data_IF_546745118691
#
_entry.id   IF_546745118691
#
_cell.length_a   1.000
_cell.length_b   1.000
_cell.length_c   1.000
_cell.angle_alpha   90.00
_cell.angle_beta   90.00
_cell.angle_gamma   90.00
#
_symmetry.space_group_name_H-M   'P 1'
#
loop_
_entity.id
_entity.type
_entity.pdbx_description
1 polymer ?
#
# COMPACT_ATOMS: atom_id res chain seq x y z
N UNK A 1 11.27 -0.26 -34.36
CA UNK A 1 10.91 -1.14 -33.30
C UNK A 1 10.82 -0.13 -31.41
N UNK A 2 10.77 1.16 -31.73
CA UNK A 2 9.72 1.66 -30.43
C UNK A 2 8.69 1.61 -30.22
N UNK A 3 7.60 1.51 -31.42
CA UNK A 3 6.33 1.23 -31.22
C UNK A 3 6.27 -0.27 -31.20
N UNK A 4 6.84 -1.59 -31.37
CA UNK A 4 6.74 -2.40 -30.88
C UNK A 4 7.04 -3.02 -29.25
N UNK A 5 8.02 -2.40 -28.89
CA UNK A 5 8.05 -2.47 -27.58
C UNK A 5 7.56 -1.81 -26.26
N UNK A 6 7.04 -0.71 -26.97
CA UNK A 6 5.75 0.65 -26.49
C UNK A 6 4.38 -0.69 -26.35
N UNK A 7 4.17 -1.23 -27.26
CA UNK A 7 2.64 -1.78 -27.32
C UNK A 7 2.76 -3.44 -26.45
N UNK A 8 4.19 -4.28 -26.31
CA UNK A 8 4.56 -5.01 -25.34
C UNK A 8 4.13 -4.90 -23.89
N UNK A 9 4.62 -3.16 -23.77
CA UNK A 9 4.90 -3.18 -22.37
C UNK A 9 3.53 -2.67 -22.05
N UNK A 10 2.50 -1.80 -22.80
CA UNK A 10 1.19 -1.74 -22.72
C UNK A 10 0.36 -2.83 -22.34
N UNK A 11 0.69 -4.06 -23.10
CA UNK A 11 -0.19 -5.35 -23.09
C UNK A 11 0.16 -6.00 -21.43
N UNK A 12 2.04 -6.09 -21.35
CA UNK A 12 2.61 -6.65 -20.10
C UNK A 12 1.73 -5.90 -18.78
N UNK A 13 1.38 -4.48 -19.08
CA UNK A 13 0.40 -3.88 -17.67
C UNK A 13 -1.07 -4.28 -17.60
N UNK A 14 -1.61 -4.57 -18.98
CA UNK A 14 -2.45 -5.18 -19.14
C UNK A 14 -2.61 -6.57 -18.41
N UNK A 15 -2.24 -7.07 -18.46
CA UNK A 15 -1.68 -8.59 -18.16
C UNK A 15 -1.48 -8.92 -16.46
N UNK A 16 -1.02 -7.78 -16.13
CA UNK A 16 -0.89 -7.48 -14.56
C UNK A 16 -2.04 -6.99 -14.08
N UNK A 17 -2.86 -6.09 -14.76
CA UNK A 17 -4.51 -5.39 -14.28
C UNK A 17 -5.13 -7.05 -14.22
N UNK A 18 -5.10 -7.98 -15.12
CA UNK A 18 -5.63 -8.93 -15.09
C UNK A 18 -5.61 -10.17 -14.28
N UNK A 19 -4.09 -9.90 -13.51
CA UNK A 19 -3.85 -11.19 -12.64
C UNK A 19 -3.05 -11.83 -13.29
N UNK A 20 -2.89 -11.47 -14.51
CA UNK A 20 -2.33 -13.14 -15.60
C UNK A 20 -0.88 -12.88 -15.80
N UNK A 21 -0.26 -13.05 -14.18
CA UNK A 21 1.01 -12.57 -14.28
C UNK A 21 2.21 -13.40 -14.86
N UNK A 22 1.94 -14.79 -14.70
CA UNK A 22 2.44 -15.44 -15.98
C UNK A 22 2.90 -14.83 -17.10
N UNK A 23 1.65 -14.70 -18.04
CA UNK A 23 1.91 -14.23 -19.21
C UNK A 23 2.87 -12.51 -18.89
N UNK A 24 2.39 -11.73 -18.11
CA UNK A 24 3.23 -10.77 -18.28
C UNK A 24 4.77 -10.93 -17.87
N UNK A 25 5.32 -11.85 -17.17
CA UNK A 25 6.20 -12.38 -16.92
C UNK A 25 7.10 -12.82 -17.88
N UNK A 26 6.32 -13.08 -19.15
CA UNK A 26 6.77 -14.09 -20.39
C UNK A 26 7.31 -12.88 -21.44
N UNK A 27 6.18 -11.31 -21.37
CA UNK A 27 6.35 -10.39 -22.49
C UNK A 27 7.77 -9.52 -21.50
N UNK A 28 7.36 -9.65 -20.44
CA UNK A 28 8.40 -8.53 -20.36
C UNK A 28 9.87 -9.05 -20.00
N UNK A 29 10.28 -10.66 -19.60
CA UNK A 29 11.30 -11.13 -19.88
C UNK A 29 11.82 -10.84 -21.68
N UNK A 30 10.85 -11.12 -22.64
CA UNK A 30 11.26 -10.70 -24.10
C UNK A 30 11.62 -9.49 -24.13
N UNK A 31 10.89 -8.18 -23.61
CA UNK A 31 11.35 -6.65 -23.77
C UNK A 31 12.88 -6.76 -22.95
N UNK A 32 12.91 -6.87 -21.89
CA UNK A 32 14.45 -7.21 -21.40
C UNK A 32 15.78 -7.80 -22.96
N UNK A 33 14.71 -9.03 -23.60
CA UNK A 33 16.37 -9.39 -24.90
C UNK A 33 16.44 -7.89 -25.46
N UNK A 34 15.26 -7.32 -25.44
CA UNK A 34 15.29 -5.95 -26.42
C UNK A 34 16.21 -4.94 -25.47
N UNK A 35 15.66 -4.74 -24.43
CA UNK A 35 15.93 -3.74 -23.59
C UNK A 35 16.56 -4.17 -22.18
N UNK A 36 18.09 -4.24 -22.43
CA UNK A 36 18.54 -5.24 -20.94
C UNK A 36 18.90 -4.21 -20.02
N UNK A 37 19.06 -2.85 -20.64
CA UNK A 37 19.59 -1.50 -19.39
C UNK A 37 18.15 -1.11 -18.59
N UNK A 38 17.01 -1.74 -19.28
CA UNK A 38 15.98 -0.66 -18.94
C UNK A 38 15.29 -1.21 -17.60
N UNK A 39 16.07 -0.75 -16.72
CA UNK A 39 15.40 -1.08 -15.05
C UNK A 39 14.18 -1.41 -14.77
N UNK A 40 13.33 -0.67 -15.38
CA UNK A 40 11.78 -0.68 -15.02
C UNK A 40 11.17 -2.27 -16.04
N UNK A 41 12.17 -2.52 -16.60
CA UNK A 41 11.34 -4.10 -16.60
C UNK A 41 11.52 -4.97 -15.79
N UNK A 42 12.98 -4.67 -15.20
CA UNK A 42 12.85 -5.83 -13.98
C UNK A 42 12.47 -5.08 -12.73
N UNK A 43 11.95 -3.84 -12.54
CA UNK A 43 10.77 -3.45 -11.49
C UNK A 43 9.43 -4.55 -11.47
N UNK A 44 9.05 -4.20 -12.58
CA UNK A 44 7.61 -4.66 -13.67
C UNK A 44 7.19 -6.08 -12.65
N UNK A 45 8.89 -6.86 -13.72
CA UNK A 45 8.66 -8.10 -13.70
C UNK A 45 9.34 -8.60 -12.26
N UNK A 46 9.68 -8.23 -11.37
CA UNK A 46 9.74 -8.27 -9.91
C UNK A 46 8.50 -7.94 -8.93
N UNK A 47 7.83 -7.27 -9.37
CA UNK A 47 6.38 -7.17 -9.15
C UNK A 47 5.85 -8.24 -9.56
N UNK A 48 5.54 -8.79 -10.77
CA UNK A 48 5.07 -10.11 -11.03
C UNK A 48 5.37 -11.01 -10.08
N UNK A 49 6.53 -11.42 -9.84
CA UNK A 49 7.44 -12.49 -9.25
C UNK A 49 6.54 -12.67 -7.70
N UNK A 50 6.49 -11.32 -7.33
CA UNK A 50 6.35 -10.43 -5.63
C UNK A 50 4.67 -11.18 -5.47
N UNK A 51 4.14 -10.54 -6.52
CA UNK A 51 2.42 -11.32 -6.74
C UNK A 51 2.37 -12.85 -6.63
N UNK A 52 2.99 -13.53 -7.67
CA UNK A 52 3.10 -14.89 -7.27
C UNK A 52 3.83 -15.41 -6.09
N UNK A 53 4.36 -14.75 -5.09
CA UNK A 53 5.42 -15.30 -4.06
C UNK A 53 6.63 -15.88 -4.57
N UNK A 54 6.69 -15.43 -5.61
CA UNK A 54 8.30 -15.91 -6.07
C UNK A 54 9.11 -14.78 -5.30
N UNK A 55 9.51 -15.07 -3.71
CA UNK A 55 10.21 -14.12 -3.38
C UNK A 55 11.95 -13.69 -3.60
N UNK A 56 12.70 -15.16 -3.89
CA UNK A 56 13.76 -14.97 -4.51
C UNK A 56 14.06 -14.48 -6.07
N UNK A 57 13.28 -14.42 -7.02
CA UNK A 57 13.43 -13.58 -8.17
C UNK A 57 13.13 -12.45 -8.09
N UNK A 58 11.65 -12.06 -7.05
CA UNK A 58 11.62 -10.82 -7.52
C UNK A 58 12.66 -9.82 -6.41
N UNK A 59 13.24 -10.43 -5.46
CA UNK A 59 14.83 -9.59 -5.12
C UNK A 59 15.68 -9.02 -6.17
N UNK A 60 15.93 -10.51 -7.21
CA UNK A 60 17.06 -10.59 -7.85
C UNK A 60 16.83 -9.56 -9.06
N UNK A 61 15.57 -9.13 -8.89
CA UNK A 61 15.14 -8.47 -10.07
C UNK A 61 15.08 -6.83 -9.27
N UNK A 62 14.39 -6.47 -8.31
CA UNK A 62 14.89 -5.37 -7.42
C UNK A 62 16.58 -4.97 -7.53
N UNK A 63 17.26 -5.81 -6.93
CA UNK A 63 18.24 -5.56 -6.73
C UNK A 63 19.06 -5.08 -8.16
N UNK A 64 18.83 -5.96 -9.57
CA UNK A 64 19.56 -5.81 -10.19
C UNK A 64 18.70 -4.25 -11.24
N UNK A 65 17.43 -4.07 -10.79
CA UNK A 65 16.93 -2.72 -11.47
C UNK A 65 17.88 -1.22 -10.42
N UNK A 66 18.13 -1.67 -9.91
CA UNK A 66 19.08 -0.84 -8.62
C UNK A 66 20.04 -0.44 -9.40
N UNK A 67 20.83 -1.91 -9.45
CA UNK A 67 22.28 -1.81 -9.77
C UNK A 67 22.01 -0.96 -11.37
N UNK A 68 21.21 -1.21 -12.31
CA UNK A 68 20.89 -0.40 -13.53
C UNK A 68 20.65 1.29 -13.54
N UNK A 69 19.80 1.59 -12.34
CA UNK A 69 19.44 2.21 -12.26
C UNK A 69 19.20 3.11 -10.31
N UNK A 70 20.24 3.48 -10.02
CA UNK A 70 20.44 4.23 -8.28
C UNK A 70 19.35 5.18 -7.77
N UNK A 71 18.93 5.68 -8.89
CA UNK A 71 17.96 6.82 -8.36
C UNK A 71 16.02 6.26 -9.44
N UNK A 72 16.04 4.87 -9.37
CA UNK A 72 15.08 4.54 -9.14
C UNK A 72 13.99 4.28 -7.88
N UNK A 73 13.46 5.24 -7.50
CA UNK A 73 12.60 4.98 -6.27
C UNK A 73 11.74 3.83 -6.23
N UNK A 74 11.12 3.49 -7.05
CA UNK A 74 10.06 2.42 -7.74
C UNK A 74 10.68 1.30 -7.38
N UNK A 75 12.06 0.94 -7.15
CA UNK A 75 12.76 -0.31 -7.27
C UNK A 75 13.16 -0.69 -5.66
N UNK A 76 13.40 0.84 -5.31
CA UNK A 76 13.62 0.31 -3.31
C UNK A 76 12.33 0.47 -2.75
N UNK A 77 11.73 1.16 -3.01
CA UNK A 77 9.75 1.14 -2.61
C UNK A 77 9.67 -0.40 -2.77
N UNK A 78 9.62 -0.95 -3.74
CA UNK A 78 8.81 -2.20 -4.23
C UNK A 78 9.79 -3.18 -2.94
N UNK A 79 11.41 -3.16 -3.20
CA UNK A 79 12.10 -4.21 -2.41
C UNK A 79 11.75 -4.03 -0.98
N UNK A 80 11.53 -3.02 -0.51
CA UNK A 80 11.50 -2.04 0.77
C UNK A 80 9.94 -3.32 1.71
N UNK A 81 8.99 -3.19 0.42
CA UNK A 81 7.76 -4.32 0.71
C UNK A 81 8.13 -5.72 1.13
N UNK A 82 9.06 -6.15 -0.08
CA UNK A 82 9.43 -7.50 -0.19
C UNK A 82 10.02 -7.51 1.50
N UNK A 83 11.18 -6.82 2.03
CA UNK A 83 11.79 -7.03 3.35
C UNK A 83 10.41 -7.20 4.11
N UNK A 84 9.77 -5.72 4.49
CA UNK A 84 8.92 -5.69 5.82
C UNK A 84 7.80 -7.28 5.32
N UNK A 85 7.56 -7.63 3.98
CA UNK A 85 6.49 -8.57 4.20
C UNK A 85 7.22 -9.87 5.17
N UNK A 86 8.65 -9.93 4.77
CA UNK A 86 9.39 -10.84 5.47
C UNK A 86 9.77 -10.44 7.12
N UNK A 87 9.59 -9.30 7.47
CA UNK A 87 9.85 -8.85 9.44
C UNK A 87 11.01 -8.63 8.63
N UNK A 88 11.67 -8.22 7.64
CA UNK A 88 13.35 -7.98 7.78
C UNK A 88 13.32 -6.25 7.91
N UNK A 89 12.64 -5.58 9.10
CA UNK A 89 12.48 -4.19 9.03
C UNK A 89 13.70 -3.18 9.00
N UNK A 90 14.87 -3.27 8.97
CA UNK A 90 15.65 -2.48 9.12
C UNK A 90 16.23 -2.70 7.40
N UNK A 91 16.00 -3.82 7.10
CA UNK A 91 16.24 -3.34 5.43
C UNK A 91 15.02 -2.57 4.69
N UNK A 92 14.26 -3.20 5.22
CA UNK A 92 12.59 -2.56 4.49
C UNK A 92 12.88 -0.94 5.16
N UNK A 93 13.06 -0.53 6.09
CA UNK A 93 13.29 0.90 6.49
C UNK A 93 14.49 2.23 5.69
N UNK A 94 15.69 1.29 5.66
CA UNK A 94 16.59 1.70 4.69
C UNK A 94 16.14 1.59 3.05
N UNK A 95 15.29 1.01 2.78
CA UNK A 95 14.85 1.22 1.14
C UNK A 95 13.80 2.33 1.43
N UNK A 96 12.65 1.94 2.18
CA UNK A 96 11.94 3.09 2.27
C UNK A 96 12.57 4.86 2.21
N UNK A 97 13.65 5.04 3.40
CA UNK A 97 14.22 6.13 3.05
C UNK A 97 14.96 6.59 1.86
N UNK A 98 15.36 5.69 1.53
CA UNK A 98 16.22 5.96 0.05
C UNK A 98 15.36 5.98 -1.45
N UNK A 99 14.38 5.69 -1.23
CA UNK A 99 12.70 5.75 -1.91
C UNK A 99 12.16 6.96 -1.43
N UNK A 100 12.12 7.71 -0.16
CA UNK A 100 11.70 9.20 0.19
C UNK A 100 12.37 10.15 -0.05
N UNK A 101 13.43 9.81 -0.35
CA UNK A 101 14.32 10.76 -0.66
C UNK A 101 15.21 11.41 -1.99
N UNK A 102 15.17 10.27 -2.62
CA UNK A 102 14.84 10.14 -4.01
C UNK A 102 13.46 10.62 -4.71
N UNK A 103 12.23 10.65 -4.00
CA UNK A 103 11.01 11.44 -4.42
C UNK A 103 10.66 11.74 -3.14
N UNK A 104 10.33 12.77 -2.01
CA UNK A 104 10.03 13.37 -1.13
C UNK A 104 8.08 13.43 -1.43
N UNK A 105 7.53 12.97 -2.54
CA UNK A 105 6.00 13.48 -2.86
C UNK A 105 5.22 11.73 -2.57
N UNK A 106 6.59 10.91 -2.95
CA UNK A 106 6.11 9.37 -2.66
C UNK A 106 5.26 9.04 -1.75
N UNK A 107 4.08 9.09 -1.78
CA UNK A 107 3.30 8.63 -0.25
C UNK A 107 2.89 7.58 -0.51
N UNK A 108 3.10 6.73 -1.08
CA UNK A 108 2.78 5.03 -0.94
C UNK A 108 4.17 4.86 -0.26
N UNK A 109 4.99 4.89 -0.61
CA UNK A 109 6.78 4.65 0.19
C UNK A 109 6.67 4.83 1.76
N UNK A 110 6.02 6.09 1.97
CA UNK A 110 5.71 6.75 3.49
C UNK A 110 4.87 6.30 4.05
N UNK A 111 3.51 5.98 3.46
CA UNK A 111 2.60 4.92 4.02
C UNK A 111 3.14 3.82 4.55
N UNK A 112 3.45 3.01 3.72
CA UNK A 112 4.38 1.69 3.93
C UNK A 112 5.17 1.58 4.90
N UNK A 113 6.04 2.81 4.90
CA UNK A 113 7.26 2.78 6.03
C UNK A 113 6.05 3.03 7.31
N UNK A 114 4.81 3.82 7.29
CA UNK A 114 4.30 3.94 8.66
C UNK A 114 3.98 2.83 9.01
N UNK A 115 3.32 1.90 8.15
CA UNK A 115 2.91 0.81 8.42
C UNK A 115 3.60 -0.17 8.80
N UNK A 116 4.65 -0.04 8.53
CA UNK A 116 6.21 -1.20 9.10
C UNK A 116 6.64 -0.70 10.51
N UNK A 117 6.84 0.28 10.63
CA UNK A 117 6.80 1.25 12.13
C UNK A 117 6.00 0.60 13.18
N UNK A 118 4.14 0.76 12.42
CA UNK A 118 3.49 0.07 13.44
C UNK A 118 3.38 -1.47 13.80
N UNK A 119 4.16 -1.85 12.80
CA UNK A 119 4.09 -3.33 12.75
C UNK A 119 5.72 -3.80 13.85
N UNK A 120 6.44 -2.85 13.85
CA UNK A 120 7.68 -2.95 14.84
C UNK A 120 7.17 -2.46 16.42
N UNK A 121 6.02 -2.12 16.23
CA UNK A 121 5.20 -1.00 17.79
C UNK A 121 5.42 0.22 17.59
N UNK A 122 6.69 0.94 16.81
CA UNK A 122 6.81 2.09 16.60
C UNK A 122 5.90 3.35 16.21
N UNK A 123 4.80 3.08 17.21
CA UNK A 123 3.83 4.02 17.09
C UNK A 123 3.77 5.48 16.68
N UNK A 124 4.44 6.34 17.25
CA UNK A 124 4.83 7.80 17.86
C UNK A 124 5.58 7.97 15.91
N UNK A 125 6.68 7.22 15.40
CA UNK A 125 7.33 7.34 14.48
C UNK A 125 6.54 7.17 12.78
N UNK A 126 5.28 6.03 13.32
CA UNK A 126 4.41 5.91 12.36
C UNK A 126 3.36 6.99 11.97
N UNK A 127 2.75 7.85 13.17
CA UNK A 127 2.12 8.80 13.09
C UNK A 127 2.60 9.99 12.39
N UNK A 128 3.90 10.42 13.14
CA UNK A 128 4.84 10.91 12.01
C UNK A 128 4.53 11.15 10.60
N UNK A 129 5.05 9.68 10.08
CA UNK A 129 5.33 9.89 8.38
C UNK A 129 3.90 9.78 8.28
N UNK A 130 2.61 9.18 8.84
CA UNK A 130 1.45 9.16 8.25
C UNK A 130 0.82 11.24 8.35
N UNK A 131 1.40 11.86 9.28
CA UNK A 131 0.79 13.06 8.95
C UNK A 131 1.40 14.17 8.48
N UNK A 132 2.22 13.22 8.16
CA UNK A 132 3.09 13.67 6.47
C UNK A 132 2.69 13.71 4.97
N UNK A 133 2.22 12.08 5.11
CA UNK A 133 1.65 11.61 4.17
C UNK A 133 0.16 12.44 4.03
N UNK A 134 -0.46 12.81 5.07
CA UNK A 134 -1.54 13.84 5.12
C UNK A 134 -1.66 15.57 4.72
N UNK A 135 -0.27 15.60 4.89
CA UNK A 135 -0.13 17.20 4.58
C UNK A 135 -0.05 17.50 3.06
N UNK A 136 0.18 16.22 2.78
CA UNK A 136 0.56 16.19 0.89
C UNK A 136 -0.85 16.00 0.39
N UNK A 137 -1.57 14.62 0.93
CA UNK A 137 -2.85 14.32 0.15
C UNK A 137 -3.90 14.10 1.14
N UNK A 138 -4.02 15.09 1.79
CA UNK A 138 -5.20 15.45 2.97
C UNK A 138 -6.43 14.65 2.74
N UNK A 139 -7.16 14.18 1.56
CA UNK A 139 -8.30 13.59 1.28
C UNK A 139 -8.37 12.01 0.93
N UNK A 140 -7.80 11.29 1.99
CA UNK A 140 -7.48 10.29 1.62
C UNK A 140 -7.78 9.55 2.66
N UNK A 141 -8.87 8.68 2.50
CA UNK A 141 -9.51 7.44 3.17
C UNK A 141 -8.05 6.59 3.85
N UNK A 142 -7.63 6.34 2.69
CA UNK A 142 -6.38 5.12 3.34
C UNK A 142 -5.59 5.68 4.41
N UNK A 143 -5.04 7.02 4.57
CA UNK A 143 -4.60 7.50 5.28
C UNK A 143 -5.00 7.44 6.91
N UNK A 144 -6.07 8.23 6.42
CA UNK A 144 -6.83 8.34 7.97
C UNK A 144 -7.60 6.95 8.54
N UNK A 145 -7.56 5.75 7.50
CA UNK A 145 -7.95 4.37 8.09
C UNK A 145 -6.20 4.10 8.61
N UNK A 146 -5.18 4.10 8.82
CA UNK A 146 -3.95 3.83 9.07
C UNK A 146 -3.82 4.33 9.78
N UNK A 147 -3.79 5.84 10.17
CA UNK A 147 -3.71 6.51 11.22
C UNK A 147 -4.33 6.01 12.44
N UNK A 148 -5.80 6.03 12.25
CA UNK A 148 -6.62 5.59 13.19
C UNK A 148 -6.40 4.16 13.93
N UNK A 149 -5.81 3.51 12.93
CA UNK A 149 -5.16 2.05 13.46
C UNK A 149 -4.14 2.25 13.73
N UNK A 150 -3.31 3.25 14.06
CA UNK A 150 -1.89 3.31 14.85
C UNK A 150 -2.80 3.55 16.48
N UNK A 151 -3.65 4.67 16.24
CA UNK A 151 -4.03 5.40 17.64
C UNK A 151 -4.89 4.08 18.11
N UNK A 152 -5.51 3.27 17.39
CA UNK A 152 -6.24 2.06 18.09
C UNK A 152 -5.15 0.91 18.74
N UNK A 153 -3.92 0.78 18.04
CA UNK A 153 -3.02 -0.40 18.71
C UNK A 153 -2.08 0.68 19.62
N UNK A 154 -1.92 2.09 19.68
CA UNK A 154 -1.33 2.83 20.75
C UNK A 154 -2.72 2.63 22.00
N UNK A 155 -3.51 2.53 22.02
CA UNK A 155 -4.92 2.78 22.76
C UNK A 155 -5.09 4.11 22.87
N UNK A 156 -5.02 4.60 22.18
CA UNK A 156 -6.06 5.92 21.94
C UNK A 156 -7.08 6.04 21.00
N UNK A 157 -8.16 5.59 21.88
CA UNK A 157 -10.03 4.95 21.14
C UNK A 157 -10.46 5.91 20.42
N UNK A 158 -10.12 7.22 21.37
CA UNK A 158 -11.06 8.65 20.71
C UNK A 158 -10.36 9.20 19.50
N UNK A 159 -8.86 9.19 19.47
CA UNK A 159 -8.24 9.58 18.10
C UNK A 159 -8.69 8.22 17.04
N UNK A 160 -8.34 6.97 17.40
CA UNK A 160 -8.81 6.55 16.40
C UNK A 160 -10.21 6.10 16.11
N UNK A 161 -11.34 6.46 16.03
CA UNK A 161 -13.16 6.69 15.73
C UNK A 161 -13.18 7.91 15.16
N UNK A 162 -12.58 8.75 15.87
CA UNK A 162 -12.41 10.03 14.81
C UNK A 162 -12.11 9.85 13.12
N UNK A 163 -10.52 9.59 13.72
CA UNK A 163 -9.89 8.91 12.13
C UNK A 163 -10.61 8.11 11.39
N UNK A 164 -11.20 6.72 11.94
CA UNK A 164 -12.32 5.71 11.36
C UNK A 164 -13.19 6.46 10.96
N UNK A 165 -13.97 7.43 11.65
CA UNK A 165 -15.25 7.97 10.87
C UNK A 165 -14.55 8.64 9.71
N UNK A 166 -13.21 9.69 9.98
CA UNK A 166 -13.28 10.42 8.45
C UNK A 166 -12.62 9.57 7.50
N UNK A 167 -12.14 8.50 7.69
CA UNK A 167 -12.35 7.72 6.55
C UNK A 167 -13.41 6.61 6.30
N UNK A 168 -14.53 6.97 6.36
CA UNK A 168 -15.59 6.00 6.23
C UNK A 168 -16.67 7.15 5.34
N UNK A 169 -16.33 8.54 6.10
CA UNK A 169 -17.07 10.11 4.93
C UNK A 169 -16.33 10.20 3.77
N UNK A 170 -15.07 10.04 3.74
CA UNK A 170 -14.48 10.29 2.09
C UNK A 170 -14.61 9.08 1.13
N UNK A 171 -14.78 8.00 1.86
CA UNK A 171 -15.15 6.72 1.28
C UNK A 171 -16.37 6.57 0.70
N UNK A 172 -17.43 7.23 1.28
CA UNK A 172 -18.86 7.76 0.83
C UNK A 172 -18.82 8.10 -0.41
N UNK A 173 -18.21 9.74 -0.17
CA UNK A 173 -18.59 10.74 -1.20
C UNK A 173 -17.44 11.14 -2.03
N UNK A 174 -16.71 9.54 -2.26
CA UNK A 174 -15.72 9.27 -3.26
C UNK A 174 -16.70 8.92 -5.06
N UNK A 175 -15.96 9.39 -5.92
CA UNK A 175 -16.93 8.35 -7.38
C UNK A 175 -16.52 7.24 -7.48
N UNK A 176 -17.66 6.58 -8.49
CA UNK A 176 -17.50 5.11 -8.99
C UNK A 176 -16.24 4.35 -9.08
N UNK A 177 -14.77 4.95 -9.60
CA UNK A 177 -14.07 4.51 -10.36
C UNK A 177 -13.02 3.91 -9.05
N UNK A 178 -12.97 4.63 -7.65
CA UNK A 178 -11.87 4.26 -6.77
C UNK A 178 -12.31 3.10 -5.77
N UNK A 179 -14.35 2.69 -6.19
CA UNK A 179 -15.36 2.32 -5.12
C UNK A 179 -14.67 0.82 -4.05
N UNK A 180 -13.59 -0.05 -5.26
CA UNK A 180 -13.36 -1.18 -4.80
C UNK A 180 -12.48 -1.27 -4.13
N UNK A 181 -11.21 -0.09 -3.91
CA UNK A 181 -10.13 0.07 -3.04
C UNK A 181 -10.90 0.80 -1.53
N UNK A 182 -11.92 1.54 -1.81
CA UNK A 182 -12.75 2.45 -0.91
C UNK A 182 -13.00 1.29 -0.06
N UNK A 183 -14.01 0.10 -0.60
CA UNK A 183 -14.87 -0.86 0.00
C UNK A 183 -13.67 -2.11 0.71
N UNK A 184 -12.39 -1.70 0.22
CA UNK A 184 -11.54 -2.77 1.14
C UNK A 184 -11.03 -1.88 2.37
N UNK A 185 -10.83 -0.46 2.38
CA UNK A 185 -10.84 0.28 3.15
C UNK A 185 -11.79 0.30 4.38
N UNK A 186 -13.42 0.93 3.88
CA UNK A 186 -14.99 0.64 4.72
C UNK A 186 -14.67 -1.14 5.60
N UNK A 187 -14.17 -1.63 4.89
CA UNK A 187 -14.43 -3.33 5.07
C UNK A 187 -13.23 -3.69 6.76
N UNK A 188 -12.52 -3.28 6.41
CA UNK A 188 -10.85 -2.74 6.96
C UNK A 188 -11.34 -1.80 8.39
N UNK A 189 -11.75 -1.14 8.39
CA UNK A 189 -12.27 -0.10 9.40
C UNK A 189 -13.22 -0.95 10.09
N UNK A 190 -14.05 -1.16 9.62
CA UNK A 190 -15.43 -1.89 10.09
C UNK A 190 -14.89 -3.32 11.26
N UNK A 191 -13.74 -4.00 10.70
CA UNK A 191 -13.50 -4.70 11.01
C UNK A 191 -12.24 -4.95 12.57
N UNK A 192 -11.71 -3.40 12.45
CA UNK A 192 -10.95 -2.82 12.97
C UNK A 192 -12.41 -2.09 14.28
N UNK A 193 -13.24 -1.69 13.95
CA UNK A 193 -13.62 -0.94 15.39
C UNK A 193 -14.87 -2.07 15.50
N UNK A 194 -15.43 -3.15 15.20
CA UNK A 194 -15.69 -4.60 15.62
C UNK A 194 -14.86 -5.07 16.67
N UNK A 195 -13.84 -5.05 17.05
CA UNK A 195 -13.09 -5.52 17.70
C UNK A 195 -13.04 -4.60 18.88
N UNK A 196 -13.81 -3.70 19.02
CA UNK A 196 -14.21 -3.20 19.78
C UNK A 196 -15.68 -3.67 20.60
N UNK A 197 -16.00 -4.70 20.11
CA UNK A 197 -17.66 -4.77 20.49
C UNK A 197 -18.59 -3.95 19.93
N UNK A 198 -18.69 -3.22 19.04
CA UNK A 198 -19.26 -2.47 17.69
C UNK A 198 -20.15 -3.27 16.99
N UNK A 199 -20.70 -4.11 17.35
CA UNK A 199 -22.21 -4.28 16.17
C UNK A 199 -22.27 -3.14 16.25
N UNK A 200 -23.12 -2.96 14.77
CA UNK A 200 -23.51 -1.90 14.05
C UNK A 200 -25.21 -1.98 14.88
N UNK A 201 -25.53 -1.03 15.50
CA UNK A 201 -26.76 -1.17 16.31
C UNK A 201 -27.70 -1.76 14.95
N UNK A 202 -28.06 -2.79 15.19
CA UNK A 202 -29.75 -3.03 14.41
C UNK A 202 -30.85 -2.07 15.55
N UNK A 203 -31.61 -1.26 15.41
CA UNK A 203 -32.36 -0.21 15.93
C UNK A 203 -33.08 -1.23 17.58
N UNK A 204 -32.50 -0.70 18.27
CA UNK A 204 -33.69 -1.41 19.26
C UNK A 204 -34.60 -0.13 19.43
N UNK A 205 -35.85 -0.04 18.84
CA UNK A 205 -36.83 1.01 19.26
C UNK A 205 -37.39 0.25 20.51
N UNK A 206 -37.67 1.12 21.42
CA UNK A 206 -38.57 1.17 22.25
C UNK A 206 -38.61 -0.10 23.96
N UNK A 207 -37.65 1.27 24.60
CA UNK A 207 -37.99 0.99 26.25
C UNK A 207 -38.44 1.86 26.54
N UNK A 208 -39.99 1.86 26.12
CA UNK A 208 -41.09 2.80 26.94
C UNK A 208 -41.63 2.28 28.35
N UNK A 209 -41.55 3.29 29.16
CA UNK A 209 -42.51 3.15 30.27
C UNK A 209 -42.92 1.95 31.54
N UNK A 210 -42.62 2.66 32.40
CA UNK A 210 -42.91 2.50 33.90
C UNK A 210 -44.26 1.43 33.72
N UNK A 211 -44.01 0.52 34.59
CA UNK A 211 -45.22 0.45 35.76
C UNK A 211 -45.05 -0.47 36.95
N UNK A 212 -45.66 -0.19 38.02
CA UNK A 212 -46.09 -0.70 39.43
C UNK A 212 -47.12 -2.25 39.25
#
# INVERSE_FOLDING_TARGET
MSDANLLLNKRASLEAKRKQYTSAIEILTRLMAYEPDNAGHYVNRGLMYYNQRQWAQALSDYDHAIELNPRLGKAYSNRANLYASQRQWLAAMADYDEAIDLNPLNIRARLNQAITLREMGEYEEALVCLDIAMFFKPQSATLYAERGRVYHLQGDWNCAITDYSQALDLAADTSSADREQLNQVNRRVLKWMGSFGYTCGEGDGEGDGDIE
#
